data_IF_515641502110
#
_entry.id   IF_515641502110
#
_cell.length_a   1.000
_cell.length_b   1.000
_cell.length_c   1.000
_cell.angle_alpha   90.00
_cell.angle_beta   90.00
_cell.angle_gamma   90.00
#
_symmetry.space_group_name_H-M   'P 1'
#
loop_
_entity.id
_entity.type
_entity.pdbx_description
1 polymer ?
#
# COMPACT_ATOMS: atom_id res chain seq x y z
N UNK A 1 5.11 -8.82 19.74
CA UNK A 1 4.59 -8.32 18.67
C UNK A 1 3.37 -7.91 18.83
N UNK A 2 2.62 -6.70 18.32
CA UNK A 2 1.49 -6.16 19.03
C UNK A 2 0.81 -7.03 18.17
N UNK A 3 -0.53 -7.82 18.57
CA UNK A 3 -1.28 -8.20 17.90
C UNK A 3 -2.55 -6.99 18.13
N UNK A 4 -3.06 -7.09 16.98
CA UNK A 4 -4.34 -6.06 16.77
C UNK A 4 -5.25 -6.84 16.28
N UNK A 5 -6.94 -6.22 16.65
CA UNK A 5 -7.88 -7.09 16.29
C UNK A 5 -7.94 -7.24 14.72
N UNK A 6 -7.20 -6.57 14.10
CA UNK A 6 -7.11 -6.57 12.49
C UNK A 6 -6.02 -7.70 12.23
N UNK A 7 -4.71 -7.97 12.72
CA UNK A 7 -4.00 -8.68 12.32
C UNK A 7 -4.51 -9.70 12.70
N UNK A 8 -5.17 -10.06 13.97
CA UNK A 8 -6.07 -11.59 14.08
C UNK A 8 -6.67 -12.27 13.56
N UNK A 9 -7.98 -11.13 12.94
CA UNK A 9 -8.85 -11.59 11.90
C UNK A 9 -8.36 -11.78 10.37
N UNK A 10 -7.13 -10.92 10.19
CA UNK A 10 -6.73 -11.54 8.90
C UNK A 10 -5.73 -12.96 8.94
N UNK A 11 -5.04 -13.38 10.32
CA UNK A 11 -4.48 -14.75 10.16
C UNK A 11 -5.68 -15.69 10.47
N UNK A 12 -6.91 -15.14 11.04
CA UNK A 12 -7.74 -16.25 10.87
C UNK A 12 -8.34 -16.25 9.69
N UNK A 13 -8.54 -15.56 8.74
CA UNK A 13 -8.88 -15.72 7.05
C UNK A 13 -7.84 -16.85 6.54
N UNK A 14 -6.65 -17.00 6.91
CA UNK A 14 -5.76 -17.22 6.04
C UNK A 14 -5.99 -18.81 6.69
N UNK A 15 -5.61 -19.22 8.02
CA UNK A 15 -6.35 -20.85 8.74
C UNK A 15 -7.48 -20.89 8.31
N UNK A 16 -8.70 -20.32 7.58
CA UNK A 16 -9.90 -20.94 7.30
C UNK A 16 -9.68 -21.39 5.92
N UNK A 17 -8.83 -20.55 5.32
CA UNK A 17 -9.24 -20.66 3.59
C UNK A 17 -7.89 -22.15 3.62
N UNK A 18 -7.07 -22.09 4.38
CA UNK A 18 -6.45 -23.48 4.51
C UNK A 18 -6.85 -24.63 4.44
N UNK A 19 -7.39 -24.36 5.54
CA UNK A 19 -8.57 -25.52 6.46
C UNK A 19 -9.63 -25.60 4.97
N UNK A 20 -10.21 -25.07 4.79
CA UNK A 20 -11.14 -25.02 3.28
C UNK A 20 -10.77 -25.99 2.11
N UNK A 21 -9.21 -25.55 2.13
CA UNK A 21 -8.76 -26.39 0.86
C UNK A 21 -8.58 -28.01 1.55
N UNK A 22 -7.90 -27.52 2.74
CA UNK A 22 -7.04 -28.87 2.95
C UNK A 22 -8.10 -30.59 2.87
N UNK A 23 -9.29 -30.18 3.62
CA UNK A 23 -10.42 -30.52 4.69
C UNK A 23 -11.83 -31.07 3.39
N UNK A 24 -11.86 -29.85 2.63
CA UNK A 24 -13.19 -29.89 1.55
C UNK A 24 -12.82 -29.96 0.21
N UNK A 25 -11.45 -29.53 0.07
CA UNK A 25 -10.47 -30.36 -1.60
C UNK A 25 -11.69 -28.11 -2.13
N UNK A 26 -11.63 -27.47 -1.49
CA UNK A 26 -11.78 -25.94 -2.19
C UNK A 26 -10.42 -25.29 -2.90
N UNK A 27 -10.54 -24.93 -3.54
CA UNK A 27 -9.50 -23.85 -4.58
C UNK A 27 -9.45 -22.79 -3.99
N UNK A 28 -9.23 -22.60 -2.75
CA UNK A 28 -9.15 -20.97 -1.90
C UNK A 28 -7.50 -21.03 -2.36
N UNK A 29 -7.46 -19.79 -2.24
CA UNK A 29 -5.71 -19.10 -2.29
C UNK A 29 -6.15 -17.95 -1.89
N UNK A 30 -4.81 -17.68 -0.96
CA UNK A 30 -4.88 -16.13 -0.26
C UNK A 30 -3.85 -15.19 -0.91
N UNK A 31 -3.84 -14.47 -1.53
CA UNK A 31 -3.17 -13.59 -1.43
C UNK A 31 -2.68 -12.36 -0.74
N UNK A 32 -1.43 -12.40 -0.07
CA UNK A 32 -0.99 -11.39 1.33
C UNK A 32 -0.27 -10.08 0.13
N UNK A 33 -0.82 -8.84 0.72
CA UNK A 33 -0.82 -7.52 -0.33
C UNK A 33 0.26 -7.15 0.72
N UNK A 34 0.96 -6.06 0.55
CA UNK A 34 1.91 -5.25 0.61
C UNK A 34 0.74 -3.87 1.15
N UNK A 35 1.63 -2.39 1.22
CA UNK A 35 0.92 -1.12 1.27
C UNK A 35 0.62 -0.96 0.22
N UNK A 36 -0.75 -1.03 -0.19
CA UNK A 36 -1.52 -0.94 -1.86
C UNK A 36 -1.73 0.59 -2.00
N UNK A 37 -1.17 0.96 -3.13
CA UNK A 37 -1.47 2.36 -3.49
C UNK A 37 -1.60 2.75 -4.83
N UNK A 38 -2.57 3.61 -5.43
CA UNK A 38 -2.85 4.34 -6.56
C UNK A 38 -3.74 5.15 -6.38
N UNK A 39 -4.72 5.34 -7.98
CA UNK A 39 -5.94 6.05 -8.21
C UNK A 39 -6.83 5.06 -7.60
N UNK A 40 -7.77 6.32 -6.96
CA UNK A 40 -8.92 5.89 -6.32
C UNK A 40 -8.52 5.05 -4.93
N UNK A 41 -7.57 5.71 -4.75
CA UNK A 41 -7.34 5.18 -2.91
C UNK A 41 -7.52 6.54 -1.98
N UNK A 42 -8.82 6.02 -1.20
CA UNK A 42 -9.92 6.97 -0.67
C UNK A 42 -8.73 8.12 0.06
N UNK A 43 -8.73 9.08 -0.30
CA UNK A 43 -8.06 10.27 0.61
C UNK A 43 -9.42 11.33 2.07
N UNK A 44 -9.04 11.40 2.89
CA UNK A 44 -10.05 12.15 3.90
C UNK A 44 -8.79 13.38 4.43
N UNK A 45 -9.71 14.34 4.26
CA UNK A 45 -9.28 15.19 4.40
C UNK A 45 -8.99 15.21 6.27
N UNK A 46 -7.65 15.59 6.69
CA UNK A 46 -7.08 15.35 8.12
C UNK A 46 -7.92 15.88 9.05
N UNK A 47 -8.94 15.62 9.99
CA UNK A 47 -9.57 15.98 11.24
C UNK A 47 -8.58 15.50 12.32
N UNK A 48 -8.02 16.18 12.90
CA UNK A 48 -6.88 16.26 13.91
C UNK A 48 -7.51 16.26 15.62
N UNK A 49 -8.72 16.29 15.02
CA UNK A 49 -9.45 15.84 16.39
C UNK A 49 -10.11 14.79 16.33
N UNK A 50 -10.15 14.04 15.47
CA UNK A 50 -10.90 12.52 15.37
C UNK A 50 -10.12 11.63 15.93
N UNK A 51 -10.29 10.49 17.06
CA UNK A 51 -9.45 10.10 17.31
C UNK A 51 -8.56 8.73 16.78
N UNK A 52 -8.94 8.60 15.42
CA UNK A 52 -8.13 7.84 14.50
C UNK A 52 -8.21 8.36 12.42
N UNK A 53 -7.58 8.84 12.47
CA UNK A 53 -7.27 9.63 11.31
C UNK A 53 -6.13 8.86 10.94
N UNK A 54 -6.79 8.00 10.23
CA UNK A 54 -5.58 6.99 9.48
C UNK A 54 -5.71 7.32 8.11
N UNK A 55 -4.68 8.67 7.51
CA UNK A 55 -4.26 8.49 6.37
C UNK A 55 -3.25 8.13 5.95
N UNK A 56 -3.44 7.35 4.56
CA UNK A 56 -2.50 6.58 3.51
C UNK A 56 -2.08 7.89 3.23
N UNK A 57 -0.09 7.47 3.59
CA UNK A 57 0.86 8.29 3.22
C UNK A 57 0.96 8.92 1.65
N UNK A 58 0.90 8.26 0.61
CA UNK A 58 1.02 8.73 -0.18
C UNK A 58 -0.46 9.64 -1.31
N UNK A 59 -1.38 9.15 -0.99
CA UNK A 59 -2.66 10.09 -1.23
C UNK A 59 -2.33 11.26 -0.30
N UNK A 60 -2.22 11.08 0.91
CA UNK A 60 -1.99 12.35 1.91
C UNK A 60 -0.96 13.68 1.64
N UNK A 61 0.52 12.84 0.79
CA UNK A 61 1.19 13.97 0.27
C UNK A 61 0.92 14.25 -0.93
N UNK A 62 0.10 13.72 -1.84
CA UNK A 62 -0.45 14.05 -2.99
C UNK A 62 -1.03 15.57 -2.87
N UNK A 63 -2.43 14.98 -1.56
CA UNK A 63 -3.31 16.30 -1.54
C UNK A 63 -2.85 17.40 -0.47
N UNK A 64 -2.11 16.85 0.06
CA UNK A 64 -1.36 17.99 1.19
C UNK A 64 -0.61 19.23 0.20
N UNK A 65 0.46 18.57 -0.35
CA UNK A 65 1.32 19.18 -1.70
C UNK A 65 -0.13 20.12 -2.97
N UNK A 66 -1.33 19.84 -3.32
CA UNK A 66 -1.82 20.54 -4.28
C UNK A 66 -2.71 21.34 -3.58
N UNK A 67 -3.15 21.15 -2.28
CA UNK A 67 -3.82 22.30 -1.03
C UNK A 67 -2.82 23.04 -0.05
N UNK A 68 -2.19 22.68 0.40
CA UNK A 68 -1.20 23.75 1.34
C UNK A 68 0.71 23.52 0.64
N UNK A 69 0.66 23.07 -0.49
CA UNK A 69 1.93 23.41 -1.12
C UNK A 69 3.17 22.29 0.33
N UNK A 70 2.90 21.99 1.07
CA UNK A 70 3.52 21.40 2.04
C UNK A 70 3.08 20.34 2.78
N UNK A 71 4.14 18.93 2.83
CA UNK A 71 3.60 17.88 3.17
C UNK A 71 4.01 17.73 4.73
N UNK A 72 3.56 17.14 5.99
CA UNK A 72 3.11 16.66 7.35
C UNK A 72 3.88 15.33 7.45
N UNK A 73 5.30 15.12 7.75
CA UNK A 73 6.23 13.99 8.18
C UNK A 73 5.86 13.73 9.55
N UNK A 74 5.38 12.88 10.08
CA UNK A 74 5.39 12.06 11.49
C UNK A 74 6.90 11.69 11.96
N UNK A 75 7.43 11.84 13.24
CA UNK A 75 8.90 11.35 13.49
C UNK A 75 9.78 11.85 12.36
N UNK A 76 11.01 11.24 12.00
CA UNK A 76 12.41 11.31 11.39
C UNK A 76 12.00 11.09 9.78
N UNK A 77 11.10 10.56 9.67
CA UNK A 77 10.30 9.82 7.89
C UNK A 77 11.16 8.68 7.70
N UNK A 78 11.85 7.96 8.70
CA UNK A 78 12.94 6.73 8.13
C UNK A 78 11.47 5.60 8.59
N UNK A 79 10.77 5.70 9.15
CA UNK A 79 9.21 4.70 9.15
C UNK A 79 9.83 3.67 7.63
N UNK A 80 9.27 2.74 7.61
CA UNK A 80 9.64 2.26 6.38
C UNK A 80 8.10 1.02 6.57
N UNK A 81 8.13 1.02 4.75
CA UNK A 81 7.07 -0.44 5.05
C UNK A 81 6.84 -0.83 3.34
N UNK A 82 6.39 -1.75 3.09
CA UNK A 82 6.57 -2.05 1.70
C UNK A 82 5.34 -1.69 0.70
N UNK A 83 5.13 -1.31 -0.43
CA UNK A 83 4.70 -0.27 -1.20
C UNK A 83 4.36 -0.93 -2.38
N UNK A 84 3.12 -1.60 -2.42
CA UNK A 84 2.74 -2.16 -4.20
C UNK A 84 1.77 -1.07 -4.90
N UNK A 85 2.05 -1.30 -6.07
CA UNK A 85 1.43 -0.10 -7.12
C UNK A 85 0.01 -0.89 -7.53
N UNK A 86 -0.83 -0.39 -7.51
CA UNK A 86 -2.42 -0.87 -7.59
C UNK A 86 -2.49 -2.18 -9.13
N UNK A 87 -1.75 -1.68 -9.92
CA UNK A 87 -1.92 -2.29 -11.17
C UNK A 87 -1.30 -3.51 -11.18
N UNK A 88 -0.37 -3.47 -10.38
CA UNK A 88 0.82 -5.31 -9.99
C UNK A 88 -0.49 -6.19 -9.03
N UNK A 89 -0.88 -5.05 -8.10
CA UNK A 89 -1.99 -6.30 -7.37
C UNK A 89 -3.36 -6.45 -8.55
N UNK A 90 -4.03 -6.00 -9.15
CA UNK A 90 -4.73 -6.14 -10.00
C UNK A 90 -4.22 -7.36 -10.66
N UNK A 91 -3.42 -7.12 -11.62
CA UNK A 91 -2.96 -8.40 -12.48
C UNK A 91 -2.35 -9.61 -12.19
N UNK A 92 -1.96 -9.36 -10.33
CA UNK A 92 -1.94 -10.90 -9.69
C UNK A 92 -3.14 -11.18 -9.50
N UNK A 93 -4.22 -10.84 -9.24
CA UNK A 93 -6.03 -11.09 -9.25
C UNK A 93 -6.50 -11.97 -10.49
N UNK A 94 -5.69 -11.44 -11.36
CA UNK A 94 -6.48 -11.80 -13.06
C UNK A 94 -5.90 -12.72 -13.21
N UNK A 95 -4.56 -12.88 -13.09
CA UNK A 95 -3.63 -13.91 -13.37
C UNK A 95 -3.86 -15.39 -12.11
N UNK A 96 -4.43 -15.41 -11.08
CA UNK A 96 -4.72 -16.06 -10.11
C UNK A 96 -6.16 -16.67 -10.73
N UNK A 97 -6.95 -16.17 -10.88
CA UNK A 97 -8.16 -16.17 -11.91
C UNK A 97 -8.02 -17.07 -12.80
N UNK A 98 -7.71 -16.17 -13.75
CA UNK A 98 -7.27 -16.91 -15.32
C UNK A 98 -6.62 -18.23 -15.13
N UNK A 99 -6.12 -18.53 -14.64
CA UNK A 99 -5.23 -19.91 -14.53
C UNK A 99 -5.42 -20.39 -13.67
N UNK A 100 -6.42 -20.69 -12.85
CA UNK A 100 -7.63 -21.62 -11.95
C UNK A 100 -6.62 -22.04 -11.11
N UNK A 101 -5.11 -20.94 -10.77
CA UNK A 101 -4.15 -21.03 -9.42
C UNK A 101 -4.76 -22.33 -8.33
N UNK A 102 -4.91 -22.99 -7.97
CA UNK A 102 -4.86 -23.63 -6.83
C UNK A 102 -3.23 -23.70 -5.71
N UNK A 103 -3.10 -22.99 -4.45
CA UNK A 103 -1.79 -22.98 -4.09
C UNK A 103 -1.46 -23.70 -2.67
N UNK A 104 -2.52 -24.58 -2.83
CA UNK A 104 -2.95 -25.48 -1.65
C UNK A 104 -2.75 -24.74 -0.44
N UNK A 105 -2.02 -24.67 0.60
CA UNK A 105 -1.73 -24.24 1.93
C UNK A 105 -1.33 -23.14 1.89
N UNK A 106 -0.46 -22.99 0.36
CA UNK A 106 0.53 -21.64 0.56
C UNK A 106 -0.32 -19.81 0.43
N UNK A 107 0.42 -19.09 1.01
CA UNK A 107 -0.16 -18.28 0.79
C UNK A 107 0.68 -17.11 -0.23
N UNK A 108 0.47 -16.79 -1.21
CA UNK A 108 1.18 -15.91 -2.30
C UNK A 108 1.61 -14.05 -1.73
N UNK A 109 2.19 -14.18 -1.61
CA UNK A 109 2.67 -12.78 -1.12
C UNK A 109 2.98 -11.81 -2.43
N UNK A 110 2.34 -10.71 -2.70
CA UNK A 110 2.18 -9.94 -3.48
C UNK A 110 2.89 -8.75 -3.02
N UNK A 111 4.38 -8.93 -3.54
CA UNK A 111 5.28 -7.62 -2.79
C UNK A 111 6.53 -7.87 -3.46
N UNK A 112 7.72 -6.92 -3.58
CA UNK A 112 8.86 -6.81 -4.45
C UNK A 112 10.44 -7.21 -3.07
N UNK A 113 9.87 -7.64 -1.86
CA UNK A 113 11.17 -7.69 -0.79
C UNK A 113 11.49 -6.38 -0.34
N UNK A 114 10.85 -5.36 -1.27
CA UNK A 114 11.49 -3.95 -0.46
C UNK A 114 10.71 -3.15 0.20
N UNK A 115 11.38 -2.48 1.26
CA UNK A 115 10.98 -1.03 2.31
C UNK A 115 11.16 -0.02 1.60
N UNK A 116 10.28 0.55 1.85
CA UNK A 116 10.46 2.48 1.14
C UNK A 116 10.37 3.01 2.85
N UNK A 117 11.08 4.31 3.17
CA UNK A 117 10.71 5.29 4.06
C UNK A 117 10.05 6.13 3.46
N UNK A 118 9.49 6.85 4.28
CA UNK A 118 8.66 7.80 4.63
C UNK A 118 9.39 8.84 3.06
N UNK A 119 10.67 8.97 3.87
CA UNK A 119 11.56 9.86 2.71
C UNK A 119 11.53 9.17 1.71
N UNK A 120 11.41 7.82 1.43
CA UNK A 120 11.89 7.26 -0.28
C UNK A 120 10.54 7.56 -0.87
N UNK A 121 9.27 7.56 -0.07
CA UNK A 121 8.39 8.38 -1.33
C UNK A 121 7.80 9.70 -1.24
N UNK A 122 8.63 10.50 -0.23
CA UNK A 122 8.51 11.90 -0.47
C UNK A 122 9.91 12.20 -2.12
N UNK A 123 10.91 11.16 -1.78
CA UNK A 123 11.64 11.77 -2.87
C UNK A 123 10.97 10.97 -3.98
N UNK A 124 10.17 10.04 -4.22
CA UNK A 124 9.92 9.49 -5.46
C UNK A 124 8.59 10.50 -6.24
N UNK A 125 8.31 11.21 -4.90
CA UNK A 125 6.75 12.49 -5.74
C UNK A 125 7.25 13.21 -5.83
N UNK A 126 9.10 13.70 -5.63
CA UNK A 126 9.92 14.73 -5.79
C UNK A 126 10.14 14.91 -7.63
N UNK A 127 10.49 13.46 -7.58
CA UNK A 127 11.16 13.24 -9.29
C UNK A 127 9.81 13.05 -10.17
N UNK A 128 8.38 12.33 -9.27
CA UNK A 128 7.55 12.14 -10.32
C UNK A 128 6.79 13.90 -10.60
N UNK A 129 6.40 14.90 -9.64
CA UNK A 129 6.49 16.06 -9.60
C UNK A 129 7.84 16.61 -10.63
N UNK A 130 8.88 16.48 -10.96
CA UNK A 130 9.78 17.51 -10.90
C UNK A 130 10.09 18.67 -10.17
N UNK A 131 9.66 18.25 -8.95
CA UNK A 131 10.23 20.10 -7.83
C UNK A 131 10.19 19.75 -6.51
N UNK A 132 10.87 20.73 -6.02
CA UNK A 132 11.21 20.09 -4.31
C UNK A 132 9.62 20.38 -3.84
N UNK A 133 9.62 19.24 -2.87
CA UNK A 133 8.27 19.63 -1.62
C UNK A 133 8.70 19.97 -0.45
N UNK A 134 7.78 20.96 0.06
CA UNK A 134 8.52 21.64 1.29
C UNK A 134 7.42 20.38 2.29
N UNK A 135 8.54 20.33 3.09
CA UNK A 135 8.19 19.26 4.23
C UNK A 135 8.19 19.68 5.86
N UNK A 136 7.81 19.79 6.35
CA UNK A 136 7.36 19.94 7.75
C UNK A 136 7.41 18.85 8.64
N UNK A 137 8.50 18.56 9.65
CA UNK A 137 8.47 17.01 10.69
C UNK A 137 7.76 17.66 11.86
N UNK A 138 7.03 16.68 12.21
CA UNK A 138 6.24 16.99 13.31
C UNK A 138 6.12 15.43 14.38
N UNK A 139 5.84 15.94 15.72
CA UNK A 139 5.99 14.71 16.51
C UNK A 139 5.33 13.44 15.96
N UNK A 140 5.83 12.39 16.33
CA UNK A 140 5.60 11.02 15.67
C UNK A 140 4.25 10.86 16.75
N UNK A 141 2.91 10.13 15.67
CA UNK A 141 1.73 10.04 16.35
C UNK A 141 1.59 8.68 17.28
N UNK A 142 0.97 9.01 18.68
CA UNK A 142 1.23 7.59 19.48
C UNK A 142 0.65 6.41 18.78
N UNK A 143 1.42 5.44 19.56
CA UNK A 143 1.04 4.30 19.34
C UNK A 143 1.57 3.67 17.20
N UNK A 144 2.23 4.02 17.07
CA UNK A 144 3.23 4.44 15.98
C UNK A 144 4.58 3.64 16.24
N UNK A 145 4.73 2.78 15.45
CA UNK A 145 5.94 1.81 15.93
C UNK A 145 6.86 1.62 14.01
N UNK A 146 7.96 1.76 14.54
CA UNK A 146 9.09 1.44 13.16
C UNK A 146 9.03 -0.10 12.67
N UNK A 147 7.93 -0.64 12.23
CA UNK A 147 8.48 -1.68 11.91
C UNK A 147 8.55 -2.24 10.16
N UNK A 148 9.27 -3.05 10.41
CA UNK A 148 9.54 -3.50 8.85
C UNK A 148 8.98 -5.01 8.68
N UNK A 149 8.14 -4.80 7.35
CA UNK A 149 7.56 -6.18 6.66
C UNK A 149 8.53 -6.55 5.55
N UNK A 150 9.16 -7.62 5.40
CA UNK A 150 9.47 -8.04 4.13
C UNK A 150 8.21 -8.97 3.77
N UNK A 151 7.93 -8.70 2.39
CA UNK A 151 7.33 -9.86 1.70
C UNK A 151 7.89 -10.66 1.08
N UNK A 152 7.83 -12.00 0.85
CA UNK A 152 8.62 -12.75 0.11
C UNK A 152 8.14 -12.57 -1.04
N UNK A 153 8.75 -12.10 -2.58
CA UNK A 153 8.70 -11.97 -3.81
C UNK A 153 8.27 -13.98 -4.31
N UNK A 154 9.24 -14.95 -3.89
CA UNK A 154 9.12 -16.11 -4.59
C UNK A 154 7.93 -16.71 -4.82
N UNK A 155 6.61 -16.41 -3.64
CA UNK A 155 5.41 -17.51 -4.22
C UNK A 155 4.89 -16.56 -5.32
N UNK A 156 5.04 -15.35 -5.44
CA UNK A 156 4.06 -14.68 -7.07
C UNK A 156 4.65 -15.03 -8.03
N UNK A 157 6.55 -15.28 -7.86
CA UNK A 157 6.90 -15.94 -9.15
C UNK A 157 6.71 -17.26 -9.65
N UNK A 158 6.56 -18.21 -8.34
CA UNK A 158 6.32 -19.77 -7.99
C UNK A 158 4.66 -20.02 -8.98
N UNK A 159 4.08 -19.30 -8.55
CA UNK A 159 2.91 -19.62 -8.74
C UNK A 159 2.41 -18.83 -10.39
N UNK A 160 2.27 -17.59 -10.19
CA UNK A 160 2.19 -16.57 -10.99
C UNK A 160 3.03 -16.63 -12.45
N UNK A 161 4.01 -17.01 -12.36
CA UNK A 161 5.32 -16.07 -13.33
C UNK A 161 4.91 -15.17 -13.51
N UNK A 162 5.35 -14.49 -12.52
CA UNK A 162 4.87 -12.79 -12.05
C UNK A 162 6.05 -11.75 -11.29
N UNK A 163 6.58 -10.99 -12.29
CA UNK A 163 7.52 -10.18 -11.01
C UNK A 163 6.61 -8.54 -11.59
N UNK A 164 6.64 -7.81 -10.23
CA UNK A 164 5.96 -6.69 -10.26
C UNK A 164 6.57 -5.43 -11.19
N UNK A 165 5.57 -5.02 -12.14
CA UNK A 165 6.40 -4.08 -13.18
C UNK A 165 6.69 -2.45 -12.93
N UNK A 166 5.76 -2.54 -11.34
CA UNK A 166 6.10 -1.12 -11.47
C UNK A 166 6.93 -0.49 -10.29
N UNK A 167 7.93 -0.05 -10.24
CA UNK A 167 8.52 0.47 -8.87
C UNK A 167 7.78 1.93 -8.62
N UNK A 168 8.30 2.44 -7.19
CA UNK A 168 7.59 3.78 -6.70
C UNK A 168 7.29 4.93 -7.35
N UNK A 169 8.66 4.97 -8.00
CA UNK A 169 8.74 6.36 -9.35
C UNK A 169 7.29 6.37 -9.80
N UNK A 170 7.16 5.36 -10.58
CA UNK A 170 6.46 5.09 -11.78
C UNK A 170 4.99 5.28 -11.43
N UNK A 171 4.50 4.26 -10.43
CA UNK A 171 3.48 3.92 -9.88
C UNK A 171 3.14 5.20 -9.30
N UNK A 172 3.97 6.29 -8.58
CA UNK A 172 3.28 7.83 -7.98
C UNK A 172 3.34 8.36 -9.06
N UNK A 173 3.74 8.78 -10.51
CA UNK A 173 3.55 9.08 -11.61
C UNK A 173 2.16 9.07 -12.34
N UNK A 174 1.88 7.66 -12.22
CA UNK A 174 0.48 7.33 -12.60
C UNK A 174 -0.30 7.84 -11.30
N UNK A 175 -0.36 7.78 -10.75
CA UNK A 175 -1.11 8.21 -9.61
C UNK A 175 -2.03 9.34 -9.52
N UNK A 176 -0.52 10.37 -9.65
CA UNK A 176 -0.16 12.06 -9.44
C UNK A 176 -2.18 12.43 -10.38
N UNK A 177 -2.26 12.31 -11.63
CA UNK A 177 -3.42 12.72 -12.77
C UNK A 177 -4.62 12.36 -11.84
N UNK A 178 -4.73 11.78 -11.66
CA UNK A 178 -6.07 11.19 -10.69
C UNK A 178 -6.38 11.64 -9.73
N UNK A 179 -5.64 12.67 -8.81
CA UNK A 179 -5.55 13.41 -7.65
C UNK A 179 -5.89 14.63 -7.75
N UNK A 180 -5.05 15.12 -9.17
CA UNK A 180 -5.27 16.33 -9.25
C UNK A 180 -6.56 16.93 -10.12
N UNK A 181 -7.13 15.62 -10.72
CA UNK A 181 -8.57 16.16 -11.50
C UNK A 181 -9.49 16.07 -10.06
N UNK A 182 -9.10 15.23 -9.13
CA UNK A 182 -9.98 15.21 -7.96
C UNK A 182 -10.48 16.30 -7.36
N UNK A 183 -8.93 16.90 -7.15
CA UNK A 183 -8.52 17.82 -6.70
C UNK A 183 -9.35 19.35 -7.27
N UNK A 184 -9.29 19.50 -8.74
CA UNK A 184 -9.60 20.55 -9.89
C UNK A 184 -11.32 20.23 -9.44
N UNK A 185 -11.91 18.90 -9.24
CA UNK A 185 -13.76 19.29 -8.61
C UNK A 185 -13.90 19.58 -7.72
N UNK A 186 -13.21 19.10 -6.68
CA UNK A 186 -13.67 19.56 -5.51
C UNK A 186 -13.75 21.08 -5.20
N UNK A 187 -12.55 22.02 -5.80
CA UNK A 187 -12.46 22.88 -5.93
C UNK A 187 -13.60 24.06 -6.88
N UNK A 188 -13.96 23.12 -7.52
CA UNK A 188 -15.50 23.98 -8.59
C UNK A 188 -16.75 24.25 -8.09
N UNK A 189 -16.73 23.44 -6.88
CA UNK A 189 -18.07 23.10 -6.07
C UNK A 189 -17.41 24.02 -4.89
#
# INVERSE_FOLDING_TARGET
TWLNPYKITKGAVEKIAQLFNKEYGLNVSCLKLGNIYGSRERWLEADFNAPFNYQKVIPSFIMDTLNKNEIIIYGDGEQKSEYIYVKDVSESFFRMIEKEINTGTDIVHVGSGKNHSVLDIVNALEQAWDKKLNKKFVKMRPGEHKIEINLDPAPLKKYLDYELQWNLVSGIKETIPYYVEQFNITKKK
#
